data_IF_531387341152
#
_entry.id   IF_531387341152
#
_cell.length_a   1.000
_cell.length_b   1.000
_cell.length_c   1.000
_cell.angle_alpha   90.00
_cell.angle_beta   90.00
_cell.angle_gamma   90.00
#
_symmetry.space_group_name_H-M   'P 1'
#
loop_
_entity.id
_entity.type
_entity.pdbx_description
1 polymer ?
#
# COMPACT_ATOMS: atom_id res chain seq x y z
N UNK A 1 -10.19 -71.64 59.39
CA UNK A 1 -9.70 -69.86 58.88
C UNK A 1 -10.82 -69.30 58.44
N UNK A 2 -11.10 -68.53 59.24
CA UNK A 2 -12.47 -67.30 59.22
C UNK A 2 -12.79 -66.67 57.91
N UNK A 3 -13.72 -66.97 57.30
CA UNK A 3 -13.95 -66.10 55.94
C UNK A 3 -13.69 -64.68 56.13
N UNK A 4 -13.61 -63.94 57.28
CA UNK A 4 -13.98 -62.45 57.08
C UNK A 4 -12.57 -62.57 57.44
N UNK A 5 -11.56 -63.47 58.14
CA UNK A 5 -10.17 -62.76 57.94
C UNK A 5 -9.45 -62.46 56.12
N UNK A 6 -9.81 -63.76 55.40
CA UNK A 6 -9.64 -63.56 54.53
C UNK A 6 -9.87 -62.78 53.52
N UNK A 7 -11.08 -62.17 53.93
CA UNK A 7 -11.77 -61.07 53.44
C UNK A 7 -10.51 -59.83 53.34
N UNK A 8 -10.63 -59.70 54.82
CA UNK A 8 -9.74 -58.68 55.13
C UNK A 8 -8.10 -58.81 54.55
N UNK A 9 -7.55 -59.50 54.50
CA UNK A 9 -6.28 -59.54 53.91
C UNK A 9 -6.44 -59.45 52.36
N UNK A 10 -7.39 -59.73 51.89
CA UNK A 10 -8.20 -59.41 50.39
C UNK A 10 -8.09 -57.67 50.52
N UNK A 11 -8.60 -57.26 51.16
CA UNK A 11 -8.78 -55.95 50.72
C UNK A 11 -7.98 -55.11 51.42
N UNK A 12 -6.79 -55.67 51.88
CA UNK A 12 -5.49 -54.47 52.34
C UNK A 12 -4.58 -54.80 51.47
N UNK A 13 -4.38 -56.64 50.53
CA UNK A 13 -3.70 -56.43 49.42
C UNK A 13 -3.81 -56.03 48.32
N UNK A 14 -5.10 -55.39 48.03
CA UNK A 14 -6.05 -54.66 46.97
C UNK A 14 -5.85 -53.34 47.24
N UNK A 15 -5.79 -53.11 48.29
CA UNK A 15 -5.79 -51.80 48.40
C UNK A 15 -4.32 -51.30 48.48
N UNK A 16 -3.70 -51.82 49.44
CA UNK A 16 -1.89 -51.45 48.62
C UNK A 16 -1.43 -51.74 47.15
N UNK A 17 -1.77 -52.67 46.59
CA UNK A 17 -1.96 -52.30 45.35
C UNK A 17 -2.14 -51.14 44.40
N UNK A 18 -3.38 -50.40 44.77
CA UNK A 18 -4.59 -49.50 44.11
C UNK A 18 -3.50 -48.37 44.86
N UNK A 19 -3.03 -48.26 45.63
CA UNK A 19 -1.84 -46.96 46.48
C UNK A 19 -0.39 -47.45 45.72
N UNK A 20 0.11 -48.54 45.44
CA UNK A 20 1.41 -48.32 44.62
C UNK A 20 1.07 -47.66 43.15
N UNK A 21 -0.53 -47.88 42.22
CA UNK A 21 -0.73 -47.91 41.53
C UNK A 21 -1.13 -46.22 41.52
N UNK A 22 -1.49 -45.50 42.22
CA UNK A 22 -1.96 -44.23 42.21
C UNK A 22 -0.45 -43.74 42.76
N UNK A 23 0.42 -44.20 43.56
CA UNK A 23 1.84 -43.49 43.40
C UNK A 23 2.55 -43.15 42.26
N UNK A 24 2.78 -44.17 41.46
CA UNK A 24 2.92 -44.67 40.13
C UNK A 24 2.62 -43.40 39.09
N UNK A 25 1.34 -43.39 39.25
CA UNK A 25 0.50 -43.05 38.17
C UNK A 25 0.90 -41.29 38.51
N UNK A 26 0.64 -40.87 39.71
CA UNK A 26 1.27 -39.57 40.16
C UNK A 26 2.75 -39.45 39.97
N UNK A 27 3.65 -40.04 39.71
CA UNK A 27 4.96 -40.31 39.73
C UNK A 27 5.09 -39.80 38.68
N UNK A 28 4.34 -40.51 37.34
CA UNK A 28 4.19 -40.86 35.90
C UNK A 28 4.00 -39.45 35.87
N UNK A 29 3.05 -38.98 36.12
CA UNK A 29 2.12 -38.09 35.66
C UNK A 29 3.13 -36.47 36.30
N UNK A 30 3.91 -36.69 37.17
CA UNK A 30 4.66 -35.31 37.73
C UNK A 30 5.84 -35.73 36.55
N UNK A 31 6.62 -36.81 36.52
CA UNK A 31 7.61 -36.43 35.47
C UNK A 31 6.98 -36.53 33.82
N UNK A 32 5.78 -36.22 33.45
CA UNK A 32 5.75 -35.86 32.17
C UNK A 32 4.91 -34.40 32.10
N UNK A 33 5.23 -33.55 33.06
CA UNK A 33 4.65 -32.38 33.84
C UNK A 33 5.83 -31.53 33.75
N UNK A 34 7.48 -31.89 33.11
CA UNK A 34 8.57 -31.15 33.01
C UNK A 34 8.80 -31.33 31.43
N UNK A 35 7.53 -31.31 30.80
CA UNK A 35 7.84 -31.23 29.25
C UNK A 35 8.07 -28.95 29.16
N UNK A 36 8.84 -28.78 29.25
CA UNK A 36 9.50 -27.38 28.65
C UNK A 36 8.88 -27.34 27.24
N UNK A 37 7.61 -26.59 27.14
CA UNK A 37 6.86 -25.97 25.78
C UNK A 37 7.86 -24.75 25.62
N UNK A 38 8.37 -24.98 24.89
CA UNK A 38 9.24 -23.45 24.12
C UNK A 38 7.92 -23.13 23.00
N UNK A 39 8.19 -21.60 23.81
CA UNK A 39 7.13 -20.94 22.67
C UNK A 39 7.77 -21.46 21.07
N UNK A 40 6.88 -21.45 20.42
CA UNK A 40 7.38 -21.50 18.61
C UNK A 40 6.40 -20.71 17.95
N UNK A 41 7.22 -20.62 16.84
CA UNK A 41 6.46 -19.94 15.43
C UNK A 41 6.43 -20.59 14.29
N UNK A 42 5.43 -20.65 13.71
CA UNK A 42 5.34 -22.04 12.53
C UNK A 42 6.06 -20.86 11.07
N UNK A 43 7.13 -21.56 10.59
CA UNK A 43 7.52 -21.16 9.27
C UNK A 43 6.54 -21.33 8.10
N UNK A 44 5.61 -20.17 7.77
CA UNK A 44 4.78 -19.68 6.86
C UNK A 44 5.58 -18.88 5.55
N UNK A 45 5.13 -19.27 4.48
CA UNK A 45 5.61 -18.56 3.10
C UNK A 45 4.69 -17.26 3.70
N UNK A 46 5.65 -16.14 2.97
CA UNK A 46 5.26 -14.13 3.11
C UNK A 46 6.47 -14.21 2.06
N UNK A 47 5.62 -12.99 1.64
CA UNK A 47 6.18 -11.70 0.72
C UNK A 47 7.00 -10.67 1.68
N UNK A 48 7.78 -10.09 0.91
CA UNK A 48 8.37 -9.08 1.69
C UNK A 48 8.99 -8.20 0.34
N UNK A 49 7.97 -6.63 0.47
CA UNK A 49 8.56 -6.16 -0.40
C UNK A 49 10.08 -5.08 0.31
N UNK A 50 10.54 -4.94 -0.70
CA UNK A 50 11.90 -3.98 -0.54
C UNK A 50 11.86 -3.00 -1.32
N UNK A 51 12.15 -1.58 -0.85
CA UNK A 51 11.64 -0.35 -1.14
C UNK A 51 11.71 0.90 -0.40
N UNK A 52 11.13 2.44 -0.96
CA UNK A 52 11.76 3.27 -0.46
C UNK A 52 10.01 4.14 -1.20
N UNK A 53 9.95 4.83 0.06
CA UNK A 53 8.68 6.45 0.22
C UNK A 53 9.16 7.22 -1.05
N UNK A 54 8.64 8.04 -1.23
CA UNK A 54 9.14 9.15 -1.86
C UNK A 54 7.85 10.03 -2.08
N UNK A 55 8.27 11.73 -2.11
CA UNK A 55 7.32 12.79 -2.70
C UNK A 55 7.65 12.48 -4.62
N UNK A 56 6.38 12.26 -5.20
CA UNK A 56 6.57 12.39 -6.57
C UNK A 56 5.86 13.45 -6.76
N UNK A 57 5.80 13.85 -8.36
CA UNK A 57 5.63 15.03 -9.03
C UNK A 57 5.17 14.17 -10.77
N UNK A 58 3.94 14.29 -10.73
CA UNK A 58 3.72 14.22 -12.09
C UNK A 58 4.18 14.96 -13.79
N UNK A 59 4.25 14.26 -14.82
CA UNK A 59 4.26 15.11 -15.60
C UNK A 59 3.71 14.14 -16.57
N UNK A 60 2.69 14.99 -17.65
CA UNK A 60 2.02 14.54 -18.40
C UNK A 60 1.48 16.34 -19.80
N UNK A 61 1.48 15.47 -20.62
CA UNK A 61 1.35 16.37 -21.64
C UNK A 61 -0.71 16.94 -21.69
N UNK A 62 -0.81 17.66 -20.87
CA UNK A 62 -2.04 18.31 -20.93
C UNK A 62 -2.70 19.50 -21.69
N UNK A 63 -3.82 19.66 -22.29
CA UNK A 63 -4.30 20.66 -22.69
C UNK A 63 -5.20 21.34 -21.99
N UNK A 64 -5.14 22.42 -21.63
CA UNK A 64 -6.24 23.01 -20.69
C UNK A 64 -7.97 23.34 -21.90
N UNK A 65 -8.78 23.21 -21.52
CA UNK A 65 -9.46 23.59 -22.10
C UNK A 65 -10.17 24.97 -21.41
N UNK A 66 -10.18 26.11 -22.15
CA UNK A 66 -10.48 27.34 -21.57
C UNK A 66 -11.85 27.37 -21.85
N UNK A 67 -12.68 28.27 -20.58
CA UNK A 67 -14.18 27.70 -20.59
C UNK A 67 -14.37 30.09 -20.75
N UNK A 68 -15.62 30.41 -21.44
CA UNK A 68 -15.84 31.47 -21.72
C UNK A 68 -16.67 31.64 -19.98
N UNK A 69 -16.53 33.26 -20.49
CA UNK A 69 -17.63 33.74 -18.96
C UNK A 69 -19.30 32.77 -18.74
N UNK A 70 -19.33 32.34 -18.09
CA UNK A 70 -20.77 31.46 -17.35
C UNK A 70 -20.23 30.06 -16.34
N UNK A 71 -20.79 29.47 -16.86
CA UNK A 71 -20.82 27.92 -15.74
C UNK A 71 -20.70 27.10 -16.89
N UNK A 72 -19.59 26.22 -16.80
CA UNK A 72 -19.40 24.83 -18.03
C UNK A 72 -19.67 23.73 -17.10
N UNK A 73 -20.49 22.72 -17.71
CA UNK A 73 -20.88 21.70 -17.39
C UNK A 73 -20.43 20.67 -17.72
N UNK A 74 -20.21 19.32 -17.48
CA UNK A 74 -19.66 18.13 -18.43
C UNK A 74 -20.90 17.36 -18.06
N UNK A 75 -21.04 16.23 -19.25
CA UNK A 75 -21.18 15.20 -18.41
C UNK A 75 -20.18 13.59 -18.69
N UNK A 76 -18.95 14.16 -18.86
CA UNK A 76 -17.95 13.07 -19.16
C UNK A 76 -17.86 12.59 -17.78
N UNK A 77 -17.30 11.74 -17.80
CA UNK A 77 -16.65 10.68 -16.94
C UNK A 77 -14.84 11.26 -17.28
N UNK A 78 -14.60 11.19 -15.35
CA UNK A 78 -13.01 11.14 -15.68
C UNK A 78 -12.22 10.10 -16.14
N UNK A 79 -10.93 10.30 -16.78
CA UNK A 79 -10.49 9.54 -17.95
C UNK A 79 -11.11 9.17 -18.93
N UNK A 80 -12.49 9.65 -19.73
CA UNK A 80 -12.98 8.98 -20.45
C UNK A 80 -12.52 9.36 -21.81
N UNK A 81 -12.06 8.74 -22.51
CA UNK A 81 -11.53 8.62 -24.07
C UNK A 81 -12.72 9.94 -24.88
N UNK A 82 -12.12 11.01 -24.86
CA UNK A 82 -12.86 11.76 -26.44
C UNK A 82 -11.81 12.11 -27.28
N UNK A 83 -12.82 12.04 -28.51
CA UNK A 83 -12.03 12.42 -29.74
C UNK A 83 -12.42 13.91 -30.30
N UNK A 84 -11.34 14.33 -30.74
CA UNK A 84 -10.96 15.90 -31.68
C UNK A 84 -12.39 16.23 -31.75
N UNK A 85 -13.26 17.56 -31.90
CA UNK A 85 -14.72 17.86 -32.19
C UNK A 85 -15.67 17.60 -31.23
N UNK A 86 -15.49 16.67 -30.02
CA UNK A 86 -16.58 15.96 -29.66
C UNK A 86 -17.30 17.19 -28.55
N UNK A 87 -18.13 17.21 -28.18
CA UNK A 87 -18.59 17.99 -26.95
C UNK A 87 -18.20 17.88 -25.80
N UNK A 88 -17.09 18.30 -25.15
CA UNK A 88 -16.82 18.60 -23.36
C UNK A 88 -17.47 19.01 -22.72
N UNK A 89 -17.79 20.36 -22.89
CA UNK A 89 -18.51 20.90 -21.87
C UNK A 89 -19.81 21.71 -22.75
N UNK A 90 -20.78 22.33 -22.09
CA UNK A 90 -21.86 22.76 -22.41
C UNK A 90 -22.42 24.17 -21.32
N UNK A 91 -21.66 25.83 -21.55
CA UNK A 91 -21.78 26.30 -20.83
C UNK A 91 -23.00 27.51 -20.85
N UNK A 92 -23.63 27.77 -19.81
CA UNK A 92 -24.95 27.60 -19.23
C UNK A 92 -24.92 29.32 -18.69
N UNK A 93 -25.64 30.30 -18.94
CA UNK A 93 -25.83 31.97 -18.60
C UNK A 93 -25.32 32.16 -16.99
N UNK A 94 -24.75 32.80 -16.92
CA UNK A 94 -24.31 32.92 -15.00
C UNK A 94 -25.36 32.69 -14.07
N UNK A 95 -25.13 31.75 -13.09
CA UNK A 95 -26.70 32.46 -12.55
C UNK A 95 -26.03 31.95 -10.89
N UNK A 96 -25.58 32.67 -9.73
CA UNK A 96 -24.55 32.48 -8.99
C UNK A 96 -25.28 31.63 -7.91
N UNK A 97 -26.84 31.15 -7.59
CA UNK A 97 -27.20 29.95 -6.54
C UNK A 97 -27.17 29.04 -7.56
N UNK A 98 -27.45 29.03 -8.49
CA UNK A 98 -27.29 27.74 -9.25
C UNK A 98 -25.78 26.89 -9.52
N UNK A 99 -24.74 27.75 -9.95
CA UNK A 99 -23.46 27.82 -9.83
C UNK A 99 -22.50 27.33 -8.42
N UNK A 100 -23.15 27.70 -7.48
CA UNK A 100 -22.73 27.26 -6.31
C UNK A 100 -22.86 26.07 -5.73
N UNK A 101 -24.53 25.65 -5.93
CA UNK A 101 -25.35 24.50 -5.83
C UNK A 101 -24.76 23.44 -6.88
N UNK A 102 -24.32 23.89 -7.93
CA UNK A 102 -23.90 22.58 -8.95
C UNK A 102 -21.93 22.01 -8.65
N UNK A 103 -21.72 23.24 -7.82
CA UNK A 103 -20.62 23.11 -7.52
C UNK A 103 -20.43 21.95 -6.61
N UNK A 104 -21.45 22.13 -5.39
CA UNK A 104 -21.33 21.51 -4.44
C UNK A 104 -21.95 20.11 -4.73
N UNK A 105 -23.17 20.04 -5.46
CA UNK A 105 -23.42 18.47 -6.18
C UNK A 105 -22.05 17.74 -6.50
N UNK A 106 -21.13 18.57 -7.44
CA UNK A 106 -19.74 18.03 -8.30
C UNK A 106 -19.20 17.39 -7.63
N UNK A 107 -18.88 18.39 -6.30
CA UNK A 107 -17.98 17.55 -5.15
C UNK A 107 -18.33 16.98 -4.45
N UNK A 108 -19.92 16.54 -3.94
CA UNK A 108 -20.41 15.42 -2.87
C UNK A 108 -20.35 14.26 -4.13
N UNK A 109 -20.94 14.57 -5.23
CA UNK A 109 -20.14 13.13 -5.99
C UNK A 109 -18.67 12.39 -6.73
N UNK A 110 -18.07 13.39 -6.70
CA UNK A 110 -17.00 12.87 -6.80
C UNK A 110 -16.34 12.32 -5.03
N UNK A 111 -16.76 12.85 -4.02
CA UNK A 111 -16.44 12.03 -2.98
C UNK A 111 -16.77 10.60 -2.56
N UNK A 112 -18.13 10.81 -3.03
CA UNK A 112 -19.30 9.63 -2.90
C UNK A 112 -18.58 8.35 -4.08
N UNK A 113 -18.43 8.47 -5.43
CA UNK A 113 -17.57 8.13 -6.22
C UNK A 113 -16.10 7.12 -5.90
N UNK A 114 -15.62 8.44 -5.17
CA UNK A 114 -14.18 8.02 -4.65
C UNK A 114 -14.53 7.28 -3.54
N UNK A 115 -15.65 6.87 -2.68
CA UNK A 115 -15.81 6.38 -1.53
C UNK A 115 -16.51 4.93 -2.19
N UNK A 116 -16.96 4.53 -2.79
CA UNK A 116 -17.41 3.52 -3.44
C UNK A 116 -16.17 2.22 -3.92
N UNK A 117 -15.26 2.91 -4.18
CA UNK A 117 -14.18 1.68 -4.14
C UNK A 117 -13.77 0.94 -3.08
N UNK A 118 -13.71 -0.69 -3.09
CA UNK A 118 -13.70 -1.75 -2.45
C UNK A 118 -12.26 -1.21 -2.05
N UNK A 119 -11.87 -1.15 -1.14
CA UNK A 119 -10.43 -1.25 -0.20
C UNK A 119 -10.40 -1.99 1.28
N UNK A 120 -9.16 -2.81 1.27
CA UNK A 120 -9.25 -3.44 2.37
C UNK A 120 -8.83 -1.94 3.98
N UNK A 121 -9.42 -2.46 4.82
CA UNK A 121 -9.76 -1.61 6.12
C UNK A 121 -8.23 -1.15 6.67
N UNK A 122 -7.55 -1.93 6.47
CA UNK A 122 -6.09 -1.43 6.97
C UNK A 122 -5.34 -0.93 6.56
N UNK A 123 -5.71 -0.97 4.86
CA UNK A 123 -5.29 0.24 4.34
C UNK A 123 -5.54 1.70 4.17
N UNK A 124 -6.79 1.37 4.52
CA UNK A 124 -7.41 2.78 4.67
C UNK A 124 -7.03 3.57 6.07
N UNK A 125 -7.15 2.54 7.01
CA UNK A 125 -5.98 2.91 8.48
C UNK A 125 -4.85 3.71 7.92
N UNK A 126 -4.01 3.04 7.06
CA UNK A 126 -3.03 3.65 7.06
C UNK A 126 -3.04 4.97 6.43
N UNK A 127 -3.74 5.08 5.60
CA UNK A 127 -3.85 6.26 4.61
C UNK A 127 -4.47 7.20 5.21
N UNK A 128 -5.70 6.78 6.39
CA UNK A 128 -5.81 8.19 7.09
C UNK A 128 -4.98 8.74 7.95
N UNK A 129 -4.01 7.89 8.22
CA UNK A 129 -2.71 8.30 9.42
C UNK A 129 -1.74 9.03 8.58
N UNK A 130 -1.76 8.95 7.23
CA UNK A 130 -0.86 9.42 6.33
C UNK A 130 -1.22 10.88 6.17
N UNK A 131 -2.20 11.06 5.70
CA UNK A 131 -3.65 12.25 5.21
C UNK A 131 -3.53 12.85 6.33
N UNK A 132 -3.57 12.77 7.79
CA UNK A 132 -3.95 13.58 9.07
C UNK A 132 -2.32 14.18 9.06
N UNK A 133 -1.20 13.40 8.85
CA UNK A 133 0.20 13.94 9.23
C UNK A 133 0.58 14.92 7.84
N UNK A 134 -0.14 14.78 6.52
CA UNK A 134 0.27 15.96 5.40
C UNK A 134 -0.60 17.17 5.64
N UNK A 135 -1.90 17.03 6.10
CA UNK A 135 -2.76 17.97 6.76
C UNK A 135 -2.16 19.21 7.54
N UNK A 136 -1.15 18.21 8.81
CA UNK A 136 -0.68 19.16 9.24
C UNK A 136 0.30 19.71 8.75
N UNK A 137 1.38 19.68 8.08
CA UNK A 137 2.72 19.90 7.55
C UNK A 137 2.05 20.97 6.70
N UNK A 138 0.75 20.68 5.57
CA UNK A 138 0.47 21.83 4.65
C UNK A 138 -0.05 23.05 5.53
N UNK A 139 -0.76 22.79 6.82
CA UNK A 139 -0.88 23.76 7.35
C UNK A 139 -0.24 24.67 7.66
N UNK A 140 0.92 23.89 8.56
CA UNK A 140 2.28 24.84 8.99
C UNK A 140 3.22 25.16 8.34
N UNK A 141 2.94 24.86 6.57
CA UNK A 141 4.07 25.31 5.43
C UNK A 141 3.09 26.23 4.40
N UNK A 142 1.37 26.98 5.29
CA UNK A 142 1.11 27.44 4.56
C UNK A 142 0.69 27.61 3.28
N UNK A 143 0.66 26.03 2.22
CA UNK A 143 -0.03 25.61 1.10
C UNK A 143 -1.22 25.41 1.07
N UNK A 144 -2.17 26.34 0.90
CA UNK A 144 -3.80 26.56 0.88
C UNK A 144 -4.00 24.74 -0.21
N UNK A 145 -3.39 24.94 -1.39
CA UNK A 145 -3.98 24.25 -2.70
C UNK A 145 -3.62 22.52 -2.68
N UNK A 146 -2.95 22.24 -1.82
CA UNK A 146 -2.32 21.11 -0.95
C UNK A 146 -3.30 20.54 0.13
N UNK A 147 -3.45 21.59 1.03
CA UNK A 147 -4.65 21.44 1.73
C UNK A 147 -6.05 20.61 1.04
N UNK A 148 -6.25 21.66 0.84
CA UNK A 148 -7.95 21.39 0.03
C UNK A 148 -7.70 19.77 -0.62
N UNK A 149 -6.64 19.40 -1.35
CA UNK A 149 -6.33 18.16 -1.78
C UNK A 149 -6.29 17.02 -0.97
N UNK A 150 -5.70 17.03 0.14
CA UNK A 150 -5.33 16.60 1.48
C UNK A 150 -6.69 16.05 1.59
N UNK A 151 -7.27 17.26 1.77
CA UNK A 151 -8.98 16.92 2.66
C UNK A 151 -9.58 16.35 1.91
N UNK A 152 -9.62 16.64 0.69
CA UNK A 152 -10.72 15.77 -0.28
C UNK A 152 -10.47 14.20 -0.33
N UNK A 153 -9.02 14.10 -0.23
CA UNK A 153 -8.13 12.44 0.04
C UNK A 153 -8.70 11.84 1.02
N UNK A 154 -8.35 12.45 2.59
CA UNK A 154 -9.26 12.36 4.20
C UNK A 154 -10.54 12.00 3.98
N UNK A 155 -11.69 13.27 3.51
CA UNK A 155 -13.02 12.61 2.92
C UNK A 155 -13.28 11.41 2.21
N UNK A 156 -12.72 11.03 1.60
CA UNK A 156 -12.74 9.85 0.31
C UNK A 156 -12.39 8.75 1.29
N UNK A 157 -11.40 8.76 1.83
CA UNK A 157 -10.83 7.52 2.85
C UNK A 157 -11.68 7.07 4.09
N UNK A 158 -12.60 8.22 4.34
CA UNK A 158 -13.70 8.38 5.73
C UNK A 158 -15.07 7.75 4.89
N UNK A 159 -15.43 7.83 3.74
CA UNK A 159 -16.42 7.37 2.96
C UNK A 159 -16.25 5.83 3.14
N UNK A 160 -15.08 5.54 2.49
CA UNK A 160 -14.49 4.33 2.09
C UNK A 160 -14.31 3.39 3.01
N UNK A 161 -13.92 4.07 4.86
CA UNK A 161 -14.03 3.03 5.67
C UNK A 161 -15.52 3.05 6.29
N UNK A 162 -16.43 3.65 6.23
CA UNK A 162 -17.68 3.38 6.16
C UNK A 162 -18.21 1.92 5.95
N UNK A 163 -17.79 2.42 4.21
CA UNK A 163 -18.24 1.25 3.83
C UNK A 163 -17.76 0.23 4.07
N UNK A 164 -16.37 0.04 4.04
CA UNK A 164 -15.88 -0.90 4.70
C UNK A 164 -15.97 -2.14 6.07
N UNK A 165 -16.48 -1.25 6.64
CA UNK A 165 -17.32 -1.30 8.10
C UNK A 165 -18.00 -1.34 8.17
N UNK A 166 -19.33 -1.33 6.84
CA UNK A 166 -20.56 -1.86 7.16
C UNK A 166 -21.85 -0.52 7.91
N UNK A 167 -21.29 0.24 7.97
CA UNK A 167 -21.71 1.43 8.15
C UNK A 167 -22.70 1.99 7.61
N UNK A 168 -22.00 1.96 6.28
CA UNK A 168 -23.17 2.26 4.99
C UNK A 168 -23.13 0.93 4.10
N UNK A 169 -23.98 0.61 3.19
CA UNK A 169 -24.05 -0.58 2.16
C UNK A 169 -23.63 -0.02 0.70
N UNK A 170 -23.87 0.98 0.39
CA UNK A 170 -23.44 1.42 -0.88
C UNK A 170 -23.91 3.40 -0.94
N UNK A 171 -23.36 3.81 -1.65
CA UNK A 171 -23.64 5.04 -1.89
C UNK A 171 -24.28 5.70 -3.22
N UNK A 172 -25.21 4.59 -4.01
CA UNK A 172 -25.91 4.23 -5.07
C UNK A 172 -26.93 5.30 -5.42
N UNK A 173 -27.84 5.22 -4.28
CA UNK A 173 -28.80 5.88 -3.98
C UNK A 173 -29.04 7.36 -3.94
N UNK A 174 -27.85 7.70 -3.12
CA UNK A 174 -27.27 9.67 -2.81
C UNK A 174 -26.73 9.82 -4.10
N UNK A 175 -26.14 8.77 -4.95
CA UNK A 175 -25.20 9.46 -6.27
C UNK A 175 -26.25 9.44 -7.31
N UNK A 176 -27.53 8.74 -7.10
CA UNK A 176 -28.53 8.69 -8.31
C UNK A 176 -29.55 10.32 -7.81
N UNK A 177 -29.92 10.38 -6.53
CA UNK A 177 -30.16 11.63 -5.97
C UNK A 177 -29.55 13.16 -6.71
N UNK A 178 -28.51 12.95 -6.84
CA UNK A 178 -27.63 13.88 -7.02
C UNK A 178 -27.53 14.14 -8.32
N UNK A 179 -27.76 12.98 -9.18
CA UNK A 179 -27.57 13.47 -10.54
C UNK A 179 -29.11 13.72 -11.15
N UNK A 180 -29.82 13.36 -10.63
CA UNK A 180 -31.04 13.65 -10.78
C UNK A 180 -31.28 15.50 -10.45
N UNK A 181 -31.03 15.74 -9.19
CA UNK A 181 -30.96 17.44 -8.83
C UNK A 181 -29.77 17.92 -9.57
N UNK A 182 -28.95 17.81 -10.21
CA UNK A 182 -28.01 17.97 -11.30
C UNK A 182 -28.70 18.55 -12.60
N UNK A 183 -29.52 17.42 -12.92
CA UNK A 183 -30.47 17.44 -14.46
C UNK A 183 -31.45 18.01 -14.04
N UNK A 184 -31.96 18.65 -13.20
CA UNK A 184 -33.52 19.09 -13.19
C UNK A 184 -32.81 21.00 -12.86
N UNK A 185 -31.73 21.18 -12.07
CA UNK A 185 -31.19 22.42 -11.87
C UNK A 185 -29.97 22.90 -13.28
N UNK A 186 -29.74 22.25 -14.40
CA UNK A 186 -29.55 22.22 -15.68
C UNK A 186 -30.64 22.33 -17.22
N UNK A 187 -31.84 21.85 -16.35
CA UNK A 187 -32.97 22.03 -16.99
C UNK A 187 -33.57 23.48 -16.80
N UNK A 188 -33.81 24.26 -15.31
CA UNK A 188 -34.20 25.19 -15.13
C UNK A 188 -32.97 26.56 -15.26
N UNK A 189 -31.90 26.60 -15.82
CA UNK A 189 -30.68 27.16 -16.50
C UNK A 189 -31.15 27.47 -17.86
N UNK A 190 -31.38 26.54 -18.47
CA UNK A 190 -32.20 26.64 -20.15
C UNK A 190 -31.37 26.15 -20.67
N UNK A 191 -31.28 26.63 -22.07
CA UNK A 191 -30.42 26.12 -23.34
C UNK A 191 -28.89 26.65 -22.94
N UNK A 192 -27.67 25.80 -23.19
CA UNK A 192 -26.44 26.16 -23.47
C UNK A 192 -26.26 27.32 -24.70
N UNK A 193 -25.72 28.41 -24.07
CA UNK A 193 -25.44 29.66 -24.61
C UNK A 193 -24.01 29.37 -25.64
N UNK A 194 -23.12 28.36 -25.05
CA UNK A 194 -22.23 27.76 -26.31
C UNK A 194 -21.77 26.09 -25.80
N UNK A 195 -21.17 25.86 -26.47
CA UNK A 195 -20.21 24.28 -26.26
C UNK A 195 -18.98 24.13 -26.52
N UNK A 196 -18.20 23.82 -25.51
CA UNK A 196 -16.58 23.52 -25.54
C UNK A 196 -16.65 22.27 -26.40
N UNK A 197 -15.56 22.07 -27.68
CA UNK A 197 -15.76 20.95 -27.88
C UNK A 197 -13.90 20.79 -27.86
N UNK A 198 -13.82 19.23 -27.92
CA UNK A 198 -12.51 19.30 -27.80
C UNK A 198 -11.46 19.54 -28.94
N UNK A 199 -9.94 20.32 -28.58
CA UNK A 199 -9.58 20.61 -29.68
C UNK A 199 -8.43 19.30 -30.03
N UNK A 200 -8.17 18.60 -29.63
CA UNK A 200 -7.59 17.05 -29.48
C UNK A 200 -8.04 16.03 -29.18
N UNK A 201 -8.05 14.93 -29.30
CA UNK A 201 -8.35 13.34 -28.70
C UNK A 201 -7.11 13.28 -27.73
N UNK A 202 -7.79 12.72 -26.81
CA UNK A 202 -6.98 11.93 -25.52
C UNK A 202 -8.63 11.82 -24.02
N UNK A 203 -7.60 11.64 -23.14
CA UNK A 203 -8.46 11.44 -22.32
C UNK A 203 -8.72 12.85 -21.39
N UNK A 204 -9.92 12.88 -21.11
CA UNK A 204 -10.47 14.16 -20.57
C UNK A 204 -10.50 14.00 -18.59
N UNK A 205 -10.23 15.18 -18.19
CA UNK A 205 -10.24 15.32 -16.60
C UNK A 205 -10.82 16.65 -16.23
N UNK A 206 -11.99 16.45 -15.30
CA UNK A 206 -12.40 17.59 -15.03
C UNK A 206 -11.65 18.72 -13.66
N UNK A 207 -10.62 18.24 -13.27
CA UNK A 207 -9.60 18.98 -12.53
C UNK A 207 -8.55 19.58 -13.61
N UNK A 208 -8.19 20.70 -13.06
CA UNK A 208 -7.02 21.60 -13.47
C UNK A 208 -6.37 21.84 -12.17
N UNK A 209 -5.01 21.74 -11.74
CA UNK A 209 -3.95 22.28 -10.77
C UNK A 209 -3.48 23.48 -10.82
N UNK A 210 -3.67 24.11 -12.54
CA UNK A 210 -2.87 25.60 -13.14
C UNK A 210 -1.62 25.39 -13.49
N UNK A 211 -1.06 24.04 -13.04
CA UNK A 211 -0.14 23.76 -13.72
C UNK A 211 0.78 22.66 -15.13
N UNK A 212 -0.35 22.89 -15.68
CA UNK A 212 -0.33 21.95 -16.82
C UNK A 212 0.44 22.21 -18.31
N UNK A 213 0.81 23.26 -17.72
CA UNK A 213 1.76 23.73 -18.77
C UNK A 213 3.08 23.98 -18.72
N UNK A 214 3.17 23.75 -17.30
CA UNK A 214 4.63 23.79 -16.61
C UNK A 214 5.14 21.97 -16.92
N UNK A 215 4.55 21.25 -15.98
CA UNK A 215 4.82 19.71 -15.91
C UNK A 215 4.76 18.81 -17.12
N UNK A 216 4.85 19.11 -18.42
CA UNK A 216 5.11 18.37 -19.83
C UNK A 216 6.01 17.44 -19.86
N UNK A 217 5.63 16.25 -19.95
CA UNK A 217 6.70 15.12 -20.16
C UNK A 217 7.76 15.58 -21.21
N UNK A 218 8.36 15.94 -21.80
CA UNK A 218 9.20 16.59 -22.78
C UNK A 218 10.46 17.24 -21.56
N UNK A 219 9.86 17.57 -20.94
CA UNK A 219 10.69 18.98 -19.51
C UNK A 219 12.01 17.37 -18.81
N UNK A 220 11.06 16.69 -18.75
CA UNK A 220 11.71 15.60 -17.86
C UNK A 220 13.15 14.99 -18.15
N UNK A 221 13.37 15.11 -19.72
CA UNK A 221 14.41 14.83 -20.48
C UNK A 221 15.81 15.47 -19.97
N UNK A 222 14.91 17.06 -19.94
CA UNK A 222 16.23 17.63 -19.12
C UNK A 222 16.88 18.16 -17.30
N UNK A 223 15.90 17.12 -16.68
CA UNK A 223 15.86 17.64 -15.68
C UNK A 223 17.23 17.07 -15.26
N UNK A 224 17.80 17.49 -14.31
CA UNK A 224 18.87 17.25 -13.02
C UNK A 224 18.44 17.36 -11.72
N UNK A 225 18.83 16.65 -10.58
CA UNK A 225 18.63 17.05 -9.43
C UNK A 225 18.21 18.48 -9.13
N UNK A 226 19.69 19.14 -9.11
CA UNK A 226 19.19 20.59 -9.16
C UNK A 226 18.28 21.55 -9.47
N UNK A 227 18.01 21.14 -11.01
CA UNK A 227 16.82 22.12 -11.74
C UNK A 227 15.90 21.34 -10.92
N UNK A 228 15.20 20.39 -10.57
CA UNK A 228 13.55 19.88 -10.57
C UNK A 228 13.82 19.77 -8.58
N UNK A 229 15.06 20.00 -7.50
CA UNK A 229 15.19 20.92 -6.69
C UNK A 229 14.67 22.14 -6.62
N UNK A 230 14.57 22.73 -7.60
CA UNK A 230 14.38 24.32 -7.84
C UNK A 230 12.96 24.71 -8.27
N UNK A 231 12.44 23.66 -9.29
CA UNK A 231 11.43 23.79 -10.09
C UNK A 231 9.69 23.40 -9.02
N UNK A 232 10.56 21.96 -8.44
CA UNK A 232 9.65 21.78 -6.86
C UNK A 232 9.52 22.74 -5.60
N UNK A 233 10.82 23.43 -5.57
CA UNK A 233 10.67 24.34 -4.48
C UNK A 233 9.91 26.06 -4.76
N UNK A 234 10.23 26.18 -6.30
CA UNK A 234 9.27 27.31 -6.58
C UNK A 234 8.56 27.27 -8.09
N UNK A 235 7.49 26.78 -8.18
CA UNK A 235 7.17 26.24 -9.62
C UNK A 235 6.34 27.31 -10.53
N UNK A 236 6.51 28.66 -9.52
CA UNK A 236 6.27 29.89 -10.44
C UNK A 236 4.87 30.17 -10.42
N UNK A 237 4.22 31.36 -10.77
CA UNK A 237 2.66 31.68 -10.73
C UNK A 237 1.82 30.29 -11.84
N UNK A 238 0.63 29.79 -10.88
CA UNK A 238 -0.18 29.33 -10.98
C UNK A 238 -0.83 29.71 -12.02
N UNK A 239 -1.97 29.14 -13.41
CA UNK A 239 -2.45 30.00 -14.22
C UNK A 239 -4.44 29.67 -13.83
N UNK A 240 -4.82 30.74 -13.43
CA UNK A 240 -6.00 30.36 -12.19
C UNK A 240 -6.99 30.61 -13.26
N UNK A 241 -7.14 30.56 -15.21
CA UNK A 241 -7.71 31.08 -15.93
C UNK A 241 -8.79 30.07 -16.06
N UNK A 242 -10.14 30.64 -16.13
CA UNK A 242 -11.66 29.71 -16.24
C UNK A 242 -11.18 28.33 -16.95
N UNK A 243 -11.39 27.19 -16.60
CA UNK A 243 -11.11 26.03 -17.34
C UNK A 243 -12.85 24.88 -17.63
N UNK A 244 -12.52 24.13 -18.38
CA UNK A 244 -13.42 23.18 -18.41
C UNK A 244 -13.05 22.18 -18.56
N UNK A 245 -12.11 21.72 -17.62
CA UNK A 245 -10.96 20.50 -17.50
C UNK A 245 -10.37 20.54 -18.11
N UNK A 246 -9.27 19.62 -18.42
CA UNK A 246 -7.96 19.47 -19.56
C UNK A 246 -8.38 18.14 -20.00
N UNK A 247 -7.51 18.15 -21.17
CA UNK A 247 -7.49 16.59 -22.02
C UNK A 247 -5.65 16.30 -21.77
N UNK A 248 -5.93 15.11 -21.46
CA UNK A 248 -4.55 14.67 -22.08
C UNK A 248 -3.86 13.84 -22.83
N UNK A 249 -3.21 14.61 -23.96
CA UNK A 249 -3.33 14.62 -25.15
C UNK A 249 -1.89 13.18 -25.89
N UNK A 250 -1.79 12.46 -24.76
CA UNK A 250 -1.03 11.28 -24.67
C UNK A 250 -1.80 10.38 -23.63
N UNK A 251 -1.03 9.06 -23.57
CA UNK A 251 -1.47 7.96 -23.02
C UNK A 251 -0.17 8.09 -22.15
N UNK A 252 1.15 8.51 -22.63
CA UNK A 252 2.02 8.39 -21.75
C UNK A 252 1.85 9.79 -20.62
N UNK A 253 2.88 9.60 -19.39
CA UNK A 253 3.26 10.15 -18.76
C UNK A 253 4.01 9.60 -17.32
N UNK A 254 4.63 10.56 -16.52
CA UNK A 254 5.82 10.36 -16.14
C UNK A 254 5.62 10.88 -14.78
N UNK A 255 6.57 10.27 -13.71
CA UNK A 255 7.06 10.37 -12.36
C UNK A 255 7.81 10.74 -12.20
N UNK A 256 8.55 11.83 -11.32
CA UNK A 256 9.58 12.39 -11.58
C UNK A 256 9.53 12.22 -9.79
N UNK A 257 10.56 11.61 -9.00
CA UNK A 257 10.73 12.16 -7.66
C UNK A 257 12.49 12.01 -6.98
N UNK A 258 12.52 12.81 -5.98
CA UNK A 258 13.91 12.67 -5.40
C UNK A 258 13.88 11.59 -4.08
N UNK A 259 15.30 11.00 -4.20
CA UNK A 259 15.33 9.75 -3.24
C UNK A 259 16.80 10.03 -2.60
N UNK A 260 17.33 9.71 -1.52
CA UNK A 260 18.96 9.12 -1.28
C UNK A 260 19.56 8.11 -2.24
N UNK A 261 21.15 8.90 -2.92
CA UNK A 261 21.71 7.98 -3.68
C UNK A 261 21.79 6.30 -3.15
N UNK A 262 21.66 5.94 -1.69
CA UNK A 262 21.48 4.67 -1.58
C UNK A 262 19.79 3.78 -2.09
N UNK A 263 19.15 4.76 -1.59
CA UNK A 263 17.92 3.68 -2.75
C UNK A 263 17.72 3.58 -3.74
N UNK A 264 18.39 4.41 -4.60
CA UNK A 264 18.74 4.01 -5.69
C UNK A 264 19.84 3.17 -6.78
N UNK A 265 20.71 3.20 -5.69
CA UNK A 265 21.33 1.87 -5.64
C UNK A 265 21.21 -0.08 -6.27
N UNK A 266 19.77 -0.35 -5.76
CA UNK A 266 19.42 -1.34 -5.96
C UNK A 266 18.38 -1.45 -7.55
N UNK A 267 18.30 -0.20 -8.03
CA UNK A 267 17.30 0.53 -9.23
C UNK A 267 17.99 0.49 -10.79
N UNK A 268 17.42 -0.36 -11.54
CA UNK A 268 18.24 -0.71 -12.92
C UNK A 268 17.24 -0.08 -13.79
N UNK A 269 18.02 0.99 -14.60
CA UNK A 269 17.02 1.74 -16.13
C UNK A 269 16.75 0.83 -16.99
N UNK A 270 15.54 1.35 -17.25
CA UNK A 270 14.57 0.36 -18.44
C UNK A 270 13.73 -0.47 -17.93
N UNK A 271 14.12 -1.23 -16.34
CA UNK A 271 13.59 -2.11 -15.70
C UNK A 271 11.92 -1.52 -15.12
N UNK A 272 11.18 -2.51 -14.99
CA UNK A 272 10.06 -2.25 -14.48
C UNK A 272 9.43 -2.49 -13.38
N UNK A 273 8.96 -1.44 -12.24
CA UNK A 273 8.92 -1.03 -11.17
C UNK A 273 7.46 -1.18 -10.72
N UNK A 274 6.96 -1.76 -9.64
CA UNK A 274 5.60 -1.31 -8.83
C UNK A 274 5.84 0.12 -8.36
N UNK A 275 4.97 1.22 -8.66
CA UNK A 275 4.85 2.17 -7.78
C UNK A 275 3.53 2.41 -7.38
N UNK A 276 3.68 2.54 -5.83
CA UNK A 276 2.01 2.45 -4.65
C UNK A 276 1.91 3.58 -5.08
N UNK A 277 0.63 4.17 -5.49
CA UNK A 277 0.46 5.86 -4.81
C UNK A 277 -0.36 5.49 -3.23
N UNK A 278 -0.18 6.98 -3.26
CA UNK A 278 -1.00 6.96 -1.88
C UNK A 278 -2.75 7.08 -1.86
N UNK A 279 -3.10 7.02 -3.18
CA UNK A 279 -4.40 6.91 -2.97
C UNK A 279 -5.03 5.48 -3.09
N UNK A 280 -3.81 4.84 -3.44
CA UNK A 280 -4.16 3.16 -3.63
C UNK A 280 -3.84 2.93 -5.04
N UNK A 281 -3.88 3.46 -6.07
CA UNK A 281 -3.71 3.48 -7.20
C UNK A 281 -1.90 2.40 -7.24
N UNK A 282 -1.45 1.38 -8.31
CA UNK A 282 -0.93 0.77 -8.64
C UNK A 282 -0.34 0.82 -9.44
N UNK A 283 1.08 1.53 -10.27
CA UNK A 283 0.99 1.20 -11.83
C UNK A 283 2.58 0.35 -11.82
N UNK A 284 2.49 0.20 -13.29
CA UNK A 284 3.84 -0.81 -13.78
C UNK A 284 4.69 0.09 -14.45
N UNK A 285 5.65 0.68 -13.59
CA UNK A 285 6.45 1.98 -14.35
C UNK A 285 7.54 1.65 -14.89
N UNK A 286 8.06 1.98 -16.03
CA UNK A 286 9.51 1.86 -16.29
C UNK A 286 10.43 2.73 -15.90
N UNK A 287 11.56 2.91 -15.41
CA UNK A 287 12.71 3.19 -15.14
C UNK A 287 13.03 3.86 -15.97
N UNK A 288 12.43 5.17 -16.43
CA UNK A 288 13.24 6.09 -17.74
C UNK A 288 14.84 7.21 -17.59
N UNK A 289 15.00 7.61 -16.75
CA UNK A 289 15.92 7.76 -16.16
C UNK A 289 16.64 8.06 -14.84
N UNK A 290 17.78 8.20 -14.43
CA UNK A 290 18.16 8.41 -13.28
C UNK A 290 19.28 9.19 -13.39
N UNK A 291 19.26 10.48 -12.63
CA UNK A 291 19.99 11.36 -12.54
C UNK A 291 21.05 11.58 -11.36
N UNK A 292 21.98 10.81 -10.81
CA UNK A 292 23.23 11.04 -9.28
C UNK A 292 23.68 12.36 -9.14
N UNK A 293 23.49 12.82 -8.22
CA UNK A 293 23.93 14.28 -7.70
C UNK A 293 24.81 13.80 -6.39
N UNK A 294 26.16 13.43 -6.12
CA UNK A 294 26.81 12.62 -5.17
C UNK A 294 26.97 13.81 -4.39
N UNK A 295 27.19 15.34 -4.63
CA UNK A 295 27.37 16.38 -3.61
C UNK A 295 26.56 16.61 -2.81
N UNK A 296 25.05 16.70 -3.30
CA UNK A 296 24.02 16.85 -2.82
C UNK A 296 23.64 15.11 -1.90
N UNK A 297 23.91 14.45 -2.21
CA UNK A 297 23.60 12.56 -1.88
C UNK A 297 22.23 12.19 -2.51
N UNK A 298 21.71 13.56 -3.15
CA UNK A 298 20.34 12.54 -3.95
C UNK A 298 20.70 12.31 -5.13
N UNK A 299 19.32 11.63 -5.35
CA UNK A 299 19.49 11.10 -6.89
C UNK A 299 17.82 11.30 -7.56
N UNK A 300 17.58 11.86 -9.25
CA UNK A 300 16.69 11.86 -9.56
C UNK A 300 16.27 10.83 -10.13
N UNK A 301 14.88 10.52 -9.88
CA UNK A 301 14.78 8.94 -11.01
C UNK A 301 13.45 9.67 -11.65
N UNK A 302 13.05 8.90 -12.55
CA UNK A 302 11.91 9.50 -13.76
C UNK A 302 11.35 7.90 -13.65
N UNK A 303 10.36 7.98 -13.50
CA UNK A 303 9.83 6.57 -13.93
C UNK A 303 8.51 6.56 -15.24
N UNK A 304 8.08 6.00 -16.10
CA UNK A 304 7.08 6.15 -17.18
C UNK A 304 6.29 5.37 -17.18
N UNK A 305 5.25 5.63 -17.21
CA UNK A 305 3.75 4.59 -17.43
C UNK A 305 3.09 4.91 -19.21
N UNK A 306 2.28 4.16 -19.29
CA UNK A 306 1.17 4.50 -20.43
C UNK A 306 -0.01 3.76 -20.10
N UNK A 307 -0.14 3.05 -18.99
CA UNK A 307 -1.58 3.16 -18.10
C UNK A 307 -2.27 4.26 -17.89
N UNK A 308 -3.84 4.19 -18.01
CA UNK A 308 -4.79 5.15 -17.90
C UNK A 308 -4.79 5.01 -16.27
N UNK A 309 -4.81 5.86 -15.59
CA UNK A 309 -5.33 6.33 -14.42
C UNK A 309 -6.98 6.72 -14.15
N UNK A 310 -7.04 5.84 -13.32
CA UNK A 310 -8.79 5.76 -12.90
C UNK A 310 -8.90 6.59 -12.40
N UNK A 311 -8.45 7.22 -11.75
CA UNK A 311 -8.84 8.74 -10.89
C UNK A 311 -7.89 9.73 -11.39
N UNK A 312 -8.03 11.06 -10.81
CA UNK A 312 -7.49 12.22 -11.18
C UNK A 312 -6.11 11.86 -10.50
N UNK A 313 -4.54 11.84 -11.12
CA UNK A 313 -3.59 11.78 -10.47
C UNK A 313 -3.35 13.70 -9.97
N UNK A 314 -2.73 13.64 -8.74
CA UNK A 314 -2.59 14.94 -8.10
C UNK A 314 -1.04 14.92 -9.06
N UNK A 315 -0.76 16.55 -8.91
CA UNK A 315 0.52 16.93 -9.29
C UNK A 315 1.77 16.05 -8.23
N UNK A 316 1.41 16.57 -7.30
CA UNK A 316 1.93 16.36 -6.19
C UNK A 316 1.42 15.24 -5.47
N UNK A 317 2.35 13.96 -5.12
CA UNK A 317 2.18 12.73 -4.08
C UNK A 317 2.94 11.87 -3.95
N UNK A 318 2.58 11.32 -2.64
CA UNK A 318 3.22 10.16 -1.84
C UNK A 318 3.25 9.07 -2.91
N UNK A 319 4.29 8.38 -2.91
CA UNK A 319 4.55 7.05 -3.90
C UNK A 319 5.46 6.34 -3.23
N UNK A 320 5.17 4.64 -2.83
CA UNK A 320 6.42 3.61 -2.45
C UNK A 320 6.67 3.23 -3.69
N UNK A 321 7.89 3.17 -3.92
CA UNK A 321 8.56 2.37 -5.17
C UNK A 321 8.87 1.07 -4.37
N UNK A 322 8.22 -0.19 -5.38
CA UNK A 322 8.70 -1.30 -4.70
C UNK A 322 9.70 -1.47 -5.66
N UNK A 323 10.82 -1.96 -5.13
CA UNK A 323 12.42 -2.07 -5.82
C UNK A 323 12.49 -3.58 -6.13
N UNK A 324 12.02 -4.56 -5.19
CA UNK A 324 12.51 -6.43 -5.05
C UNK A 324 11.17 -6.57 -4.59
N UNK A 325 10.59 -7.62 -4.82
CA UNK A 325 9.29 -8.21 -3.93
C UNK A 325 10.01 -9.99 -3.23
N UNK A 326 10.58 -10.69 -2.15
CA UNK A 326 11.22 -11.62 -1.74
C UNK A 326 9.94 -12.30 -1.98
N UNK A 327 10.17 -13.75 -1.68
CA UNK A 327 9.74 -14.83 -1.31
C UNK A 327 10.16 -15.79 -0.47
N UNK A 328 9.60 -16.19 0.70
CA UNK A 328 10.24 -16.65 1.57
C UNK A 328 9.94 -17.60 2.79
N UNK A 329 10.66 -17.97 3.55
CA UNK A 329 10.01 -18.32 4.84
C UNK A 329 10.19 -17.45 6.24
N UNK A 330 8.87 -17.02 7.04
CA UNK A 330 8.77 -16.25 8.21
C UNK A 330 9.64 -16.64 8.97
N UNK A 331 10.49 -16.17 10.16
CA UNK A 331 11.70 -16.40 11.03
C UNK A 331 11.62 -15.11 11.56
N UNK A 332 11.12 -15.71 12.84
CA UNK A 332 11.23 -14.73 13.99
C UNK A 332 12.53 -14.14 14.10
N UNK A 333 13.14 -12.52 14.25
CA UNK A 333 14.84 -12.46 14.47
C UNK A 333 15.34 -12.97 16.45
N UNK A 334 14.19 -12.93 17.00
CA UNK A 334 14.33 -13.29 18.36
C UNK A 334 14.83 -15.17 18.43
N UNK A 335 14.10 -16.06 16.98
CA UNK A 335 14.67 -17.17 16.91
C UNK A 335 15.95 -17.53 16.22
N UNK A 336 16.70 -16.72 15.49
CA UNK A 336 18.17 -16.62 15.25
C UNK A 336 18.89 -17.26 15.93
N UNK A 337 20.11 -17.66 15.49
CA UNK A 337 21.06 -18.65 15.81
C UNK A 337 22.31 -18.42 15.33
N UNK A 338 23.69 -18.47 15.48
CA UNK A 338 24.72 -18.45 15.16
C UNK A 338 25.18 -19.91 15.81
N UNK A 339 25.52 -20.72 15.23
CA UNK A 339 25.87 -21.54 15.71
C UNK A 339 27.60 -21.92 15.32
N UNK A 340 28.30 -22.27 15.97
CA UNK A 340 30.02 -22.81 15.19
C UNK A 340 29.72 -24.03 14.91
N UNK A 341 29.91 -24.69 13.60
CA UNK A 341 30.44 -25.42 13.06
C UNK A 341 31.85 -26.45 12.82
N UNK A 342 32.25 -27.59 12.56
CA UNK A 342 33.36 -27.53 11.41
C UNK A 342 33.24 -26.64 10.57
N UNK A 343 32.13 -26.70 9.62
CA UNK A 343 32.66 -25.78 8.23
C UNK A 343 32.60 -24.29 8.72
N UNK A 344 32.16 -24.01 9.94
CA UNK A 344 32.50 -22.36 10.27
C UNK A 344 30.74 -22.09 11.07
N UNK A 345 31.08 -21.01 11.04
CA UNK A 345 29.48 -20.03 11.52
C UNK A 345 28.39 -20.26 10.88
N UNK A 346 27.63 -20.87 10.99
CA UNK A 346 26.50 -21.14 10.65
C UNK A 346 24.84 -20.39 11.24
N UNK A 347 24.54 -19.92 10.55
CA UNK A 347 23.26 -19.05 11.40
C UNK A 347 22.36 -19.84 10.94
N UNK A 348 20.97 -19.95 11.22
CA UNK A 348 19.93 -21.15 11.62
C UNK A 348 18.87 -20.70 12.61
N UNK A 349 18.19 -21.32 12.85
CA UNK A 349 17.03 -21.87 13.57
C UNK A 349 16.50 -22.97 14.64
N UNK A 350 16.71 -23.04 15.65
CA UNK A 350 15.94 -24.38 16.53
C UNK A 350 14.35 -24.55 16.13
N UNK A 351 14.05 -26.08 15.50
CA UNK A 351 13.13 -26.23 15.06
C UNK A 351 12.24 -27.58 16.05
N UNK A 352 11.48 -27.91 16.24
CA UNK A 352 10.48 -29.01 17.26
C UNK A 352 9.76 -29.34 16.69
N UNK A 353 9.82 -30.78 16.20
CA UNK A 353 9.30 -31.42 15.83
C UNK A 353 8.42 -33.17 16.98
N UNK A 354 7.66 -33.06 17.46
CA UNK A 354 7.70 -33.69 18.76
C UNK A 354 8.09 -33.84 19.82
N UNK A 355 9.34 -34.38 20.30
CA UNK A 355 9.76 -34.38 21.36
C UNK A 355 11.47 -34.24 20.98
N UNK A 356 11.56 -34.20 19.66
CA UNK A 356 13.27 -33.63 19.08
C UNK A 356 13.36 -32.02 18.24
N UNK A 357 14.17 -31.76 19.05
CA UNK A 357 14.97 -30.42 18.59
C UNK A 357 16.06 -30.62 17.61
N UNK A 358 15.48 -29.79 16.33
CA UNK A 358 16.66 -29.71 15.22
C UNK A 358 17.34 -28.36 14.81
N UNK A 359 18.28 -28.37 14.81
CA UNK A 359 18.99 -26.99 14.14
C UNK A 359 18.93 -27.34 12.63
N UNK A 360 18.14 -25.99 11.88
CA UNK A 360 18.00 -25.61 10.70
C UNK A 360 18.58 -24.48 9.77
N UNK A 361 19.77 -24.70 9.24
CA UNK A 361 20.27 -23.69 8.52
C UNK A 361 19.08 -22.42 7.75
N UNK A 362 19.29 -21.15 8.06
CA UNK A 362 18.95 -20.86 7.04
C UNK A 362 19.66 -19.62 5.93
N UNK A 363 19.34 -19.04 4.91
CA UNK A 363 19.67 -18.20 4.09
C UNK A 363 19.48 -16.87 4.41
N UNK A 364 19.20 -15.79 5.08
CA UNK A 364 18.46 -14.45 5.12
C UNK A 364 18.47 -13.80 3.59
N UNK A 365 16.90 -13.75 3.11
CA UNK A 365 16.96 -13.02 1.85
C UNK A 365 16.69 -11.16 2.37
N UNK A 366 16.02 -11.14 3.89
CA UNK A 366 15.64 -9.91 3.86
C UNK A 366 14.87 -9.92 5.63
N UNK A 367 15.28 -8.75 6.01
CA UNK A 367 14.40 -8.21 7.53
C UNK A 367 14.04 -7.14 7.36
N UNK A 368 13.02 -7.02 8.00
CA UNK A 368 11.51 -5.93 8.45
C UNK A 368 10.84 -6.24 9.33
N UNK A 369 10.74 -5.56 10.45
CA UNK A 369 9.75 -5.47 11.26
C UNK A 369 9.98 -6.40 12.27
N UNK A 370 11.17 -6.68 13.02
CA UNK A 370 12.00 -7.89 13.58
C UNK A 370 11.49 -8.92 13.21
N UNK A 371 11.60 -9.19 12.18
CA UNK A 371 11.49 -10.98 11.77
C UNK A 371 12.28 -10.59 10.45
N UNK A 372 12.95 -12.12 9.88
CA UNK A 372 13.55 -12.22 8.58
C UNK A 372 13.13 -13.28 7.78
N UNK A 373 13.02 -12.79 6.74
CA UNK A 373 12.69 -13.96 5.37
C UNK A 373 13.78 -14.59 5.05
N UNK A 374 13.19 -15.68 5.17
CA UNK A 374 14.79 -16.97 5.07
C UNK A 374 14.28 -17.96 3.69
N UNK A 375 15.10 -18.10 2.90
CA UNK A 375 14.80 -18.83 1.22
C UNK A 375 14.35 -20.04 1.75
N UNK A 376 13.64 -20.28 0.98
CA UNK A 376 12.77 -21.59 0.65
C UNK A 376 13.72 -22.45 0.08
N UNK A 377 13.90 -23.55 0.69
CA UNK A 377 14.46 -24.71 0.03
C UNK A 377 14.03 -25.97 -0.75
N UNK A 378 13.95 -26.70 -1.53
CA UNK A 378 13.09 -27.70 -2.10
C UNK A 378 13.98 -28.63 -2.12
N UNK A 379 13.19 -29.91 -2.71
CA UNK A 379 14.06 -31.45 -2.86
C UNK A 379 14.48 -31.55 -4.06
N UNK A 380 14.78 -30.29 -4.66
CA UNK A 380 15.80 -30.04 -5.90
C UNK A 380 17.21 -29.95 -5.29
N UNK A 381 17.46 -29.28 -4.17
CA UNK A 381 18.46 -28.53 -3.54
C UNK A 381 19.23 -29.46 -2.52
N UNK A 382 20.85 -29.96 -2.65
CA UNK A 382 21.63 -31.13 -1.95
C UNK A 382 21.37 -30.77 -0.74
N UNK A 383 20.95 -31.24 0.46
CA UNK A 383 20.91 -31.43 1.80
C UNK A 383 19.66 -30.76 2.09
N UNK A 384 18.50 -30.23 1.58
CA UNK A 384 17.25 -29.45 1.69
C UNK A 384 16.91 -29.68 2.93
N UNK A 385 16.97 -31.09 3.54
CA UNK A 385 16.24 -31.31 4.91
C UNK A 385 17.45 -30.65 5.74
N UNK A 386 18.76 -30.23 5.60
CA UNK A 386 19.28 -29.64 6.76
C UNK A 386 18.82 -27.75 6.75
N UNK A 387 18.02 -27.77 6.02
CA UNK A 387 17.41 -26.34 5.83
C UNK A 387 15.91 -25.96 6.57
N UNK A 388 15.75 -25.19 6.74
CA UNK A 388 14.16 -24.40 7.56
C UNK A 388 13.48 -25.10 6.04
N UNK A 389 12.45 -25.62 6.93
CA UNK A 389 10.89 -26.25 6.08
C UNK A 389 9.84 -25.33 5.74
N UNK A 390 8.83 -25.31 5.26
CA UNK A 390 7.82 -24.95 5.48
C UNK A 390 6.83 -25.90 6.16
N UNK A 391 5.91 -24.96 7.21
CA UNK A 391 5.27 -25.59 8.47
C UNK A 391 6.06 -26.52 9.64
N UNK A 392 7.84 -25.54 9.67
CA UNK A 392 8.74 -26.21 11.07
C UNK A 392 8.24 -25.22 11.74
N UNK A 393 8.03 -26.15 13.16
CA UNK A 393 8.17 -25.37 14.25
C UNK A 393 9.26 -24.41 14.64
N UNK A 394 9.12 -23.13 14.59
CA UNK A 394 10.36 -22.60 15.25
C UNK A 394 10.47 -22.43 16.68
N UNK A 395 11.52 -22.83 17.48
CA UNK A 395 11.69 -22.37 18.46
C UNK A 395 11.90 -20.69 18.72
N UNK A 396 10.98 -19.61 19.53
CA UNK A 396 11.38 -18.24 19.89
C UNK A 396 11.92 -18.39 20.50
N UNK A 397 11.86 -18.80 21.62
CA UNK A 397 12.07 -18.54 23.47
C UNK A 397 12.91 -19.59 24.06
N UNK A 398 13.21 -19.12 25.12
CA UNK A 398 14.22 -20.43 26.21
C UNK A 398 15.48 -20.53 26.18
N UNK A 399 15.71 -20.85 27.76
CA UNK A 399 17.38 -20.52 28.07
C UNK A 399 17.76 -21.91 27.45
N UNK A 400 18.85 -21.56 26.69
CA UNK A 400 19.73 -22.94 26.27
C UNK A 400 19.34 -24.27 25.28
N UNK A 401 18.23 -23.80 24.74
CA UNK A 401 17.95 -24.86 23.21
C UNK A 401 19.02 -25.50 22.54
N UNK A 402 19.18 -26.51 23.12
CA UNK A 402 19.79 -27.63 22.09
C UNK A 402 19.53 -28.76 21.33
N UNK A 403 20.24 -28.81 20.60
CA UNK A 403 19.91 -29.88 19.52
C UNK A 403 19.44 -31.09 20.25
N UNK A 404 18.84 -32.64 19.73
CA UNK A 404 18.39 -33.62 20.87
C UNK A 404 16.87 -33.95 20.70
N UNK A 405 17.00 -34.22 22.47
CA UNK A 405 15.17 -34.10 23.10
C UNK A 405 15.03 -32.87 23.57
N UNK A 406 14.03 -32.82 23.75
CA UNK A 406 13.25 -31.25 24.53
C UNK A 406 13.03 -31.86 25.97
N UNK A 407 13.90 -31.92 27.03
CA UNK A 407 14.36 -32.10 28.33
C UNK A 407 12.67 -32.22 28.82
#
# INVERSE_FOLDING_TARGET
MDKKYLLNVCIYFFSGIFALFLIFFVLFHLGSAGETNYPTAVASRIEMESGFEATGYIFRDERVLEAPEGCAYTTLKTGENINKGMVVSSVYPKNEETEQRLAEIETELRLLEAGEKSVQLSDITARLKSYSAGLRETIAGGQPGLFLQQEASALSALLQRKLASGAVKNYAGRIAALNIEKEELLAKAGSPIEQIKAPVSGNYYPVCDEYEALFHTSLTDSLTVSSFSRLIADPGQPDPSPNAGKIAESSLWQLALLTDCENATELQKEKIYSVRFSDGQNFRMTLSSVSVDYSLGKTLLVFSSRETPEKVLNRCTEVTVVAETYKGLFVPAAAVRRVKTEEGQVTGVYTQRGNKIFFKKITILSYKDGYFLAKEYTSETPDYKSYLALNDQIITGGKEVKEGYAP
#
